data_IF_984709858654
#
_entry.id   IF_984709858654
#
_cell.length_a   1.000
_cell.length_b   1.000
_cell.length_c   1.000
_cell.angle_alpha   90.00
_cell.angle_beta   90.00
_cell.angle_gamma   90.00
#
_symmetry.space_group_name_H-M   'P 1'
#
loop_
_entity.id
_entity.type
_entity.pdbx_description
1 polymer ?
#
# COMPACT_ATOMS: atom_id res chain seq x y z
N UNK A 1 -18.96 -0.76 28.76
CA UNK A 1 -17.33 -1.29 28.39
C UNK A 1 -17.42 -1.16 26.89
N UNK A 2 -16.56 -0.43 26.54
CA UNK A 2 -15.51 0.26 25.32
C UNK A 2 -15.10 -1.09 24.86
N UNK A 3 -15.27 -1.73 23.54
CA UNK A 3 -14.21 -2.61 22.72
C UNK A 3 -12.78 -2.32 22.93
N UNK A 4 -12.16 -3.39 23.57
CA UNK A 4 -10.51 -3.21 23.32
C UNK A 4 -10.56 -3.21 22.09
N UNK A 5 -9.86 -2.47 21.24
CA UNK A 5 -9.65 -2.34 19.64
C UNK A 5 -7.94 -2.25 19.73
N UNK A 6 -7.69 -2.95 20.91
CA UNK A 6 -6.14 -3.63 20.55
C UNK A 6 -5.51 -4.67 19.72
N UNK A 7 -6.55 -4.91 18.98
CA UNK A 7 -6.85 -6.43 17.87
C UNK A 7 -7.37 -5.90 16.57
N UNK A 8 -7.61 -4.44 16.40
CA UNK A 8 -7.78 -3.49 15.14
C UNK A 8 -7.00 -3.97 14.22
N UNK A 9 -7.34 -4.01 12.89
CA UNK A 9 -5.93 -3.83 12.16
C UNK A 9 -5.96 -2.97 11.34
N UNK A 10 -5.80 -1.75 11.26
CA UNK A 10 -5.70 -0.44 10.04
C UNK A 10 -5.00 -0.78 9.19
N UNK A 11 -5.54 -1.19 7.87
CA UNK A 11 -4.97 -0.55 6.41
C UNK A 11 -5.17 0.69 5.85
N UNK A 12 -4.45 1.00 4.35
CA UNK A 12 -4.72 2.02 3.74
C UNK A 12 -4.81 1.32 2.50
N UNK A 13 -5.32 2.28 1.13
CA UNK A 13 -5.15 1.94 -0.57
C UNK A 13 -4.61 2.71 -1.22
N UNK A 14 -3.83 2.22 -2.08
CA UNK A 14 -3.54 3.22 -3.24
C UNK A 14 -4.34 4.56 -3.91
N UNK A 15 -5.26 4.58 -3.41
CA UNK A 15 -6.43 5.34 -4.30
C UNK A 15 -6.37 6.62 -3.07
N UNK A 16 -6.25 6.21 -1.93
CA UNK A 16 -5.67 7.35 -0.61
C UNK A 16 -4.81 7.89 -0.72
N UNK A 17 -4.30 7.75 -1.86
CA UNK A 17 -2.85 8.11 -2.51
C UNK A 17 -3.06 8.89 -3.61
N UNK A 18 -4.45 9.02 -4.33
CA UNK A 18 -4.62 9.40 -5.59
C UNK A 18 -4.45 8.64 -6.68
N UNK A 19 -4.03 7.11 -6.85
CA UNK A 19 -4.10 6.19 -8.04
C UNK A 19 -5.17 5.40 -8.00
N UNK A 20 -5.27 5.54 -9.45
CA UNK A 20 -6.56 5.27 -10.05
C UNK A 20 -6.65 4.12 -10.87
N UNK A 21 -5.28 4.63 -12.24
CA UNK A 21 -5.19 3.67 -13.23
C UNK A 21 -3.80 3.09 -13.20
N UNK A 22 -3.18 2.17 -13.74
CA UNK A 22 -1.70 1.81 -13.13
C UNK A 22 -1.30 2.16 -14.08
N UNK A 23 -1.60 2.45 -15.40
CA UNK A 23 -0.80 2.93 -16.64
C UNK A 23 -1.38 4.25 -16.91
N UNK A 24 -0.97 5.02 -16.47
CA UNK A 24 -1.55 6.70 -16.07
C UNK A 24 -0.16 7.19 -16.02
N UNK A 25 0.50 8.18 -16.55
CA UNK A 25 1.57 9.22 -16.43
C UNK A 25 1.75 10.14 -15.49
N UNK A 26 0.66 10.37 -14.65
CA UNK A 26 0.33 11.38 -14.05
C UNK A 26 -0.03 10.52 -12.66
N UNK A 27 -0.10 9.54 -12.56
CA UNK A 27 -0.33 8.52 -11.16
C UNK A 27 1.31 8.53 -9.94
N UNK A 28 0.81 8.47 -9.16
CA UNK A 28 1.97 8.64 -7.73
C UNK A 28 2.40 6.90 -8.46
N UNK A 29 3.64 7.01 -8.75
CA UNK A 29 4.37 5.85 -8.95
C UNK A 29 4.36 4.80 -7.74
N UNK A 30 4.28 3.19 -7.96
CA UNK A 30 3.98 2.99 -6.73
C UNK A 30 5.19 2.59 -5.52
N UNK A 31 6.74 2.75 -5.50
CA UNK A 31 7.35 2.95 -4.77
C UNK A 31 7.58 4.04 -4.18
N UNK A 32 7.12 5.15 -4.72
CA UNK A 32 6.61 6.39 -4.04
C UNK A 32 5.54 6.12 -3.06
N UNK A 33 4.40 5.52 -3.35
CA UNK A 33 3.31 4.99 -2.90
C UNK A 33 3.57 4.20 -1.62
N UNK A 34 4.34 2.91 -1.79
CA UNK A 34 5.43 2.61 -0.81
C UNK A 34 6.09 2.87 0.45
N UNK A 35 6.61 3.93 0.16
CA UNK A 35 7.55 4.30 1.07
C UNK A 35 6.44 5.36 1.83
N UNK A 36 5.91 5.75 1.19
CA UNK A 36 5.00 6.80 1.62
C UNK A 36 3.76 6.66 2.84
N UNK A 37 3.32 5.62 2.36
CA UNK A 37 2.44 4.76 3.49
C UNK A 37 2.51 3.70 4.18
N UNK A 38 4.10 3.36 4.65
CA UNK A 38 5.00 3.04 5.38
C UNK A 38 5.02 4.18 6.33
N UNK A 39 5.82 5.60 5.68
CA UNK A 39 5.87 6.42 6.81
C UNK A 39 5.11 7.03 7.41
N UNK A 40 3.78 6.79 6.63
CA UNK A 40 2.23 7.37 7.44
C UNK A 40 2.14 6.20 8.84
N UNK A 41 2.58 5.39 9.24
CA UNK A 41 2.50 4.03 10.20
C UNK A 41 1.29 3.13 9.74
N UNK A 42 0.92 2.68 8.64
CA UNK A 42 0.07 2.03 8.39
C UNK A 42 1.36 0.35 8.01
N UNK A 43 0.97 -0.43 8.63
CA UNK A 43 1.77 -2.09 8.23
C UNK A 43 0.39 -2.63 7.75
N UNK A 44 -0.68 -2.67 6.73
CA UNK A 44 -1.42 -2.98 6.34
C UNK A 44 -1.96 -2.31 5.23
N UNK A 45 -1.73 -2.49 3.87
CA UNK A 45 -2.27 -2.33 2.32
C UNK A 45 -3.22 -3.09 1.51
N UNK A 46 -4.61 -2.47 0.56
CA UNK A 46 -4.70 -3.55 -0.18
C UNK A 46 -3.93 -3.08 -1.91
N UNK A 47 -3.73 -4.18 -2.82
CA UNK A 47 -2.88 -4.16 -3.45
C UNK A 47 -2.98 -2.89 -4.59
N UNK A 48 -4.27 -2.23 -4.38
CA UNK A 48 -4.81 -1.53 -5.35
C UNK A 48 -4.84 -1.91 -7.07
N UNK A 49 -5.39 -1.34 -7.99
CA UNK A 49 -5.29 -1.58 -9.42
C UNK A 49 -4.57 -2.63 -9.84
N UNK A 50 -4.76 -3.27 -10.86
CA UNK A 50 -3.85 -4.42 -11.23
C UNK A 50 -2.85 -4.22 -12.08
N UNK A 51 -1.65 -4.36 -12.30
CA UNK A 51 -0.21 -3.64 -12.84
C UNK A 51 0.19 -2.49 -11.68
N UNK A 52 -0.36 -2.25 -10.64
CA UNK A 52 0.39 -1.14 -10.46
C UNK A 52 1.63 -1.15 -9.51
N UNK A 53 1.32 -2.24 -8.27
CA UNK A 53 2.26 -2.69 -8.35
C UNK A 53 3.05 -3.82 -8.91
N UNK A 54 4.24 -4.27 -8.20
CA UNK A 54 4.93 -4.91 -9.03
C UNK A 54 4.05 -6.84 -8.99
N UNK A 55 3.68 -7.18 -10.13
CA UNK A 55 2.87 -8.06 -10.28
C UNK A 55 3.84 -9.45 -10.22
N UNK A 56 5.03 -9.35 -10.29
CA UNK A 56 5.59 -11.04 -9.90
C UNK A 56 6.00 -10.80 -8.26
N UNK A 57 5.15 -12.07 -7.62
CA UNK A 57 5.00 -11.80 -5.98
C UNK A 57 6.35 -11.94 -5.20
N UNK A 58 7.17 -12.39 -5.99
CA UNK A 58 8.42 -12.47 -5.09
C UNK A 58 9.36 -11.21 -5.15
N UNK A 59 9.23 -9.77 -6.21
CA UNK A 59 9.54 -8.95 -6.49
C UNK A 59 8.41 -8.15 -5.65
N UNK A 60 6.85 -7.96 -5.28
CA UNK A 60 6.29 -7.66 -4.32
C UNK A 60 6.67 -8.13 -2.78
N UNK A 61 6.73 -9.07 -2.58
CA UNK A 61 7.40 -9.43 -0.93
C UNK A 61 8.24 -8.85 -0.71
N UNK A 62 9.63 -8.77 -1.41
CA UNK A 62 10.69 -8.17 -1.13
C UNK A 62 10.36 -6.29 -0.80
N UNK A 63 9.85 -5.60 -1.81
CA UNK A 63 9.59 -4.72 -1.46
C UNK A 63 8.48 -4.13 -0.51
N UNK A 64 7.84 -4.89 0.27
CA UNK A 64 6.61 -4.66 1.38
C UNK A 64 7.34 -4.78 2.66
N UNK A 65 8.75 -6.30 2.54
CA UNK A 65 8.90 -6.65 3.28
C UNK A 65 10.93 -5.97 3.73
N UNK A 66 10.88 -4.77 2.88
CA UNK A 66 12.04 -3.37 2.87
C UNK A 66 11.11 -2.60 3.87
N UNK A 67 9.92 -2.25 3.92
CA UNK A 67 9.27 -1.02 4.18
C UNK A 67 8.63 -1.19 5.41
N UNK A 68 8.22 -2.60 6.46
CA UNK A 68 7.98 -3.11 7.69
C UNK A 68 6.71 -4.14 6.80
#
# INVERSE_FOLDING_TARGET
MTASLDRLRVGSAPDSWGVWFPDDPHQVPWSRFLDEVSGAGYEWIELGPYGYLPTDPARLTDEVTARG
#
